data_IF_274102219090
#
_entry.id   IF_274102219090
#
_cell.length_a   1.000
_cell.length_b   1.000
_cell.length_c   1.000
_cell.angle_alpha   90.00
_cell.angle_beta   90.00
_cell.angle_gamma   90.00
#
_symmetry.space_group_name_H-M   'P 1'
#
loop_
_entity.id
_entity.type
_entity.pdbx_description
1 polymer ?
#
# COMPACT_ATOMS: atom_id res chain seq x y z
N UNK A 1 -0.79 -3.11 -23.85
CA UNK A 1 -1.56 -4.25 -23.29
C UNK A 1 -2.32 -3.45 -22.45
N UNK A 2 -3.74 -4.36 -23.06
CA UNK A 2 -4.87 -3.85 -22.26
C UNK A 2 -5.24 -5.34 -20.91
N UNK A 3 -5.21 -4.90 -20.07
CA UNK A 3 -5.19 -5.14 -18.58
C UNK A 3 -7.40 -5.35 -18.74
N UNK A 4 -7.57 -6.91 -18.46
CA UNK A 4 -8.98 -6.99 -17.87
C UNK A 4 -9.13 -6.99 -16.21
N UNK A 5 -10.30 -6.22 -16.18
CA UNK A 5 -10.45 -6.37 -14.72
C UNK A 5 -12.07 -7.09 -14.79
N UNK A 6 -12.65 -7.87 -13.81
CA UNK A 6 -13.92 -8.52 -13.59
C UNK A 6 -13.90 -6.82 -12.11
N UNK A 7 -14.96 -6.60 -12.10
CA UNK A 7 -15.63 -5.80 -10.76
C UNK A 7 -17.21 -6.31 -10.50
N UNK A 8 -17.06 -6.57 -9.35
CA UNK A 8 -17.99 -7.78 -8.60
C UNK A 8 -19.21 -6.09 -8.40
N UNK A 9 -20.74 -6.81 -8.21
CA UNK A 9 -21.66 -5.09 -7.67
C UNK A 9 -20.84 -4.46 -6.64
N UNK A 10 -20.92 -2.90 -6.82
CA UNK A 10 -20.78 -2.46 -5.33
C UNK A 10 -19.21 -2.65 -5.50
N UNK A 11 -18.14 -3.63 -5.61
CA UNK A 11 -16.77 -3.16 -5.73
C UNK A 11 -15.99 -1.99 -5.72
N UNK A 12 -15.15 -1.40 -4.94
CA UNK A 12 -14.37 -0.07 -4.93
C UNK A 12 -12.96 -0.78 -5.65
N UNK A 13 -12.44 0.15 -6.16
CA UNK A 13 -10.74 0.30 -6.52
C UNK A 13 -10.19 1.75 -7.20
N UNK A 14 -9.15 1.72 -7.12
CA UNK A 14 -8.60 3.00 -7.30
C UNK A 14 -8.00 2.41 -8.53
N UNK A 15 -8.03 3.39 -9.73
CA UNK A 15 -7.56 3.84 -11.34
C UNK A 15 -6.92 4.75 -11.23
N UNK A 16 -5.49 4.64 -11.25
CA UNK A 16 -4.77 6.30 -11.33
C UNK A 16 -5.06 7.01 -10.10
N UNK A 17 -5.37 8.04 -10.04
CA UNK A 17 -5.70 8.92 -8.62
C UNK A 17 -7.37 8.77 -7.99
N UNK A 18 -8.03 8.23 -9.27
CA UNK A 18 -9.38 7.91 -8.88
C UNK A 18 -10.17 6.87 -8.10
N UNK A 19 -10.96 7.15 -7.28
CA UNK A 19 -11.46 5.75 -6.20
C UNK A 19 -12.54 6.16 -7.51
N UNK A 20 -13.05 4.59 -7.71
CA UNK A 20 -13.80 4.32 -8.26
C UNK A 20 -15.23 3.12 -7.96
N UNK A 21 -15.90 3.44 -8.13
CA UNK A 21 -17.29 2.40 -7.20
C UNK A 21 -18.24 1.99 -9.02
N UNK A 22 -18.16 0.33 -8.47
CA UNK A 22 -18.57 -0.34 -9.43
C UNK A 22 -20.36 0.11 -8.89
N UNK A 23 -21.24 0.23 -10.29
CA UNK A 23 -22.59 -0.06 -10.13
C UNK A 23 -23.30 -1.34 -9.84
N UNK A 24 -24.60 -1.81 -9.71
CA UNK A 24 -25.49 -2.94 -9.51
C UNK A 24 -24.81 -4.05 -10.09
N UNK A 25 -24.45 -4.37 -10.86
CA UNK A 25 -24.08 -5.38 -11.91
C UNK A 25 -22.69 -5.53 -12.20
N UNK A 26 -22.53 -6.89 -12.14
CA UNK A 26 -21.34 -7.15 -12.21
C UNK A 26 -20.97 -6.12 -13.97
N UNK A 27 -19.14 -5.86 -13.62
CA UNK A 27 -18.42 -5.01 -14.80
C UNK A 27 -17.67 -5.50 -15.31
N UNK A 28 -17.09 -6.14 -16.89
CA UNK A 28 -15.97 -6.06 -17.00
C UNK A 28 -15.28 -4.58 -17.65
N UNK A 29 -13.68 -4.01 -17.35
CA UNK A 29 -13.02 -3.42 -17.52
C UNK A 29 -11.58 -3.59 -18.10
N UNK A 30 -11.38 -2.38 -19.52
CA UNK A 30 -10.17 -2.99 -20.04
C UNK A 30 -8.84 -1.66 -19.78
N UNK A 31 -8.41 -1.94 -19.18
CA UNK A 31 -7.34 -0.53 -18.79
C UNK A 31 -5.94 -0.62 -19.79
N UNK A 32 -6.25 0.36 -21.06
CA UNK A 32 -5.43 -0.05 -22.02
C UNK A 32 -4.13 0.69 -21.96
N UNK A 33 -3.41 1.87 -21.12
CA UNK A 33 -2.56 2.50 -21.13
C UNK A 33 -2.51 1.84 -18.78
N UNK A 34 -0.90 2.13 -18.74
CA UNK A 34 -0.14 1.64 -17.71
C UNK A 34 -0.73 3.13 -16.76
N UNK A 35 -1.53 2.56 -15.86
CA UNK A 35 -2.11 3.21 -14.65
C UNK A 35 -1.56 2.67 -13.23
N UNK A 36 -1.37 3.30 -11.92
CA UNK A 36 -1.39 2.59 -10.93
C UNK A 36 -2.92 2.03 -10.57
N UNK A 37 -2.52 0.70 -10.02
CA UNK A 37 -4.38 0.14 -10.12
C UNK A 37 -4.51 -0.82 -8.37
N UNK A 38 -5.05 -0.28 -7.71
CA UNK A 38 -5.58 -1.18 -6.46
C UNK A 38 -6.76 -1.70 -5.92
N UNK A 39 -6.99 -3.11 -5.87
CA UNK A 39 -8.45 -3.57 -5.34
C UNK A 39 -8.37 -3.25 -4.28
N UNK A 40 -9.64 -3.49 -4.02
CA UNK A 40 -10.60 -3.16 -3.33
C UNK A 40 -9.76 -3.78 -1.46
N UNK A 41 -9.51 -5.00 -1.86
CA UNK A 41 -8.71 -5.62 -0.72
C UNK A 41 -7.53 -4.86 -0.41
N UNK A 42 -6.92 -4.70 -1.24
CA UNK A 42 -5.86 -3.87 -0.87
C UNK A 42 -5.55 -2.35 -0.49
N UNK A 43 -6.89 -2.02 -0.80
CA UNK A 43 -7.27 -0.50 -0.18
C UNK A 43 -6.99 -0.48 1.12
N UNK A 44 -6.71 0.51 1.71
CA UNK A 44 -5.85 0.57 3.49
C UNK A 44 -6.80 2.27 3.77
N UNK A 45 -7.80 2.54 4.28
CA UNK A 45 -8.02 3.59 4.62
C UNK A 45 -7.26 3.90 6.03
N UNK A 46 -7.66 5.55 6.27
CA UNK A 46 -6.68 6.19 6.93
C UNK A 46 -7.19 5.75 8.69
N UNK A 47 -8.40 5.40 8.89
CA UNK A 47 -8.77 5.22 9.75
C UNK A 47 -8.26 3.80 10.43
N UNK A 48 -7.90 2.91 9.45
CA UNK A 48 -7.38 1.57 9.78
C UNK A 48 -5.48 1.77 9.77
N UNK A 49 -4.93 3.04 9.72
CA UNK A 49 -3.94 2.64 9.76
C UNK A 49 -2.95 3.42 11.18
N UNK A 50 -3.77 2.49 12.15
CA UNK A 50 -3.21 2.83 13.80
C UNK A 50 -2.13 2.48 14.37
N UNK A 51 -1.01 1.33 13.64
CA UNK A 51 0.37 1.07 13.73
C UNK A 51 1.34 1.72 12.98
N UNK A 52 2.26 1.78 13.58
CA UNK A 52 3.36 1.84 12.60
C UNK A 52 3.66 1.08 11.39
N UNK A 53 3.63 0.46 11.37
CA UNK A 53 3.76 -1.11 10.09
C UNK A 53 2.37 -0.65 9.26
N UNK A 54 0.88 -0.50 9.74
CA UNK A 54 0.12 0.11 8.99
C UNK A 54 0.21 1.64 8.55
N UNK A 55 0.49 2.63 9.00
CA UNK A 55 1.05 3.69 8.79
C UNK A 55 2.56 3.46 7.75
N UNK A 56 3.06 2.58 7.80
CA UNK A 56 4.07 2.33 6.65
C UNK A 56 3.45 2.09 5.43
N UNK A 57 2.16 1.25 5.63
CA UNK A 57 1.49 0.63 4.41
C UNK A 57 0.73 2.16 3.58
N UNK A 58 0.28 2.45 4.67
CA UNK A 58 -0.56 3.63 4.01
C UNK A 58 -0.37 4.86 3.37
N UNK A 59 1.49 5.10 3.81
CA UNK A 59 2.28 5.80 3.13
C UNK A 59 2.84 5.50 1.70
N UNK A 60 2.78 3.94 1.57
CA UNK A 60 3.53 3.13 0.26
C UNK A 60 1.95 3.40 -0.53
N UNK A 61 0.95 3.06 -0.23
CA UNK A 61 0.01 3.11 -0.68
C UNK A 61 -0.30 4.64 -1.21
N UNK A 62 0.16 6.08 -0.53
CA UNK A 62 -0.10 7.51 -0.90
C UNK A 62 1.17 7.52 -1.89
N UNK A 63 2.29 6.99 -2.18
CA UNK A 63 3.56 6.60 -2.78
C UNK A 63 3.10 6.77 -4.28
N UNK A 64 2.17 5.46 -4.03
CA UNK A 64 1.37 4.61 -5.30
C UNK A 64 0.68 5.21 -6.44
N UNK A 65 -0.43 6.18 -5.41
CA UNK A 65 -1.94 6.35 -5.98
C UNK A 65 -1.55 8.11 -6.28
N UNK A 66 -0.88 8.97 -5.21
CA UNK A 66 -0.78 10.54 -5.35
C UNK A 66 0.95 10.83 -5.31
N UNK A 67 1.16 10.78 -7.02
CA UNK A 67 2.68 10.56 -7.36
C UNK A 67 2.61 12.35 -7.04
N UNK A 68 2.09 13.11 -7.15
CA UNK A 68 2.17 14.58 -6.79
C UNK A 68 2.59 14.92 -5.81
N UNK A 69 2.39 14.09 -4.78
CA UNK A 69 3.16 14.53 -3.07
C UNK A 69 4.16 13.87 -2.75
N UNK A 70 4.74 13.12 -3.57
CA UNK A 70 5.55 11.93 -4.00
C UNK A 70 6.68 11.91 -2.62
N UNK A 71 7.75 13.36 -2.80
CA UNK A 71 8.83 13.63 -1.69
C UNK A 71 8.15 13.84 -0.18
N UNK A 72 6.84 14.56 -0.07
CA UNK A 72 6.12 14.61 1.54
C UNK A 72 5.92 13.29 1.73
N UNK A 73 5.34 11.92 0.85
CA UNK A 73 5.41 10.46 1.45
C UNK A 73 6.62 9.50 1.57
N UNK A 74 7.52 10.06 0.29
CA UNK A 74 9.10 9.97 1.41
C UNK A 74 9.62 10.19 2.06
N UNK A 75 9.50 11.18 2.67
CA UNK A 75 9.73 12.11 3.95
C UNK A 75 9.04 11.06 5.43
N UNK A 76 7.99 11.24 5.10
CA UNK A 76 6.66 10.55 6.04
C UNK A 76 7.01 9.34 6.14
N UNK A 77 7.36 8.14 5.61
CA UNK A 77 8.15 6.75 5.35
C UNK A 77 9.16 6.85 5.92
N UNK A 78 10.53 7.82 5.65
CA UNK A 78 11.40 7.35 6.90
C UNK A 78 11.18 7.59 8.08
N UNK A 79 10.64 8.53 8.17
CA UNK A 79 9.99 9.02 9.98
C UNK A 79 9.58 7.69 10.33
N UNK A 80 8.95 6.96 9.59
CA UNK A 80 8.10 5.61 10.37
C UNK A 80 9.08 4.50 10.47
N UNK A 81 9.82 4.81 9.64
CA UNK A 81 11.10 3.18 9.61
C UNK A 81 11.11 3.92 10.50
N UNK A 82 12.29 4.68 11.14
CA UNK A 82 13.52 4.95 12.61
C UNK A 82 12.23 4.81 13.65
N UNK A 83 11.02 5.24 13.62
CA UNK A 83 9.97 4.77 14.78
C UNK A 83 10.12 3.22 14.54
N UNK A 84 9.70 2.18 14.01
CA UNK A 84 9.73 0.99 13.89
C UNK A 84 10.94 0.33 14.34
N UNK A 85 11.78 0.75 13.60
CA UNK A 85 13.09 0.32 13.23
C UNK A 85 13.88 0.46 15.17
N UNK A 86 13.25 1.61 15.95
CA UNK A 86 14.23 1.88 17.02
C UNK A 86 12.81 1.06 18.17
N UNK A 87 11.78 1.01 17.75
CA UNK A 87 10.90 -0.05 18.92
C UNK A 87 11.01 -1.60 18.64
N UNK A 88 11.36 -1.54 17.51
CA UNK A 88 11.58 -3.70 17.20
C UNK A 88 12.75 -3.60 16.20
N UNK A 89 14.32 -3.59 16.81
CA UNK A 89 14.63 -3.73 16.10
C UNK A 89 15.07 -4.89 14.93
N UNK A 90 14.82 -6.09 15.27
CA UNK A 90 13.91 -7.58 13.81
C UNK A 90 13.21 -6.96 12.89
N UNK A 91 12.40 -5.81 13.18
CA UNK A 91 11.81 -5.47 11.71
C UNK A 91 13.04 -4.85 10.82
N UNK A 92 14.16 -4.92 10.86
CA UNK A 92 15.36 -4.08 9.99
C UNK A 92 15.21 -4.90 8.69
N UNK A 93 15.60 -6.28 8.64
CA UNK A 93 15.65 -6.82 7.48
C UNK A 93 14.34 -6.95 6.51
N UNK A 94 13.17 -6.77 6.84
CA UNK A 94 12.04 -6.29 6.26
C UNK A 94 11.90 -4.65 5.49
N UNK A 95 12.18 -4.25 6.68
CA UNK A 95 11.98 -2.56 6.41
C UNK A 95 13.51 -2.27 5.05
N UNK A 96 14.54 -3.18 5.63
CA UNK A 96 15.23 -2.78 4.01
C UNK A 96 14.67 -3.41 2.56
N UNK A 97 13.74 -4.86 2.53
CA UNK A 97 13.23 -5.21 1.54
C UNK A 97 12.29 -3.94 0.77
N UNK A 98 11.37 -3.70 2.04
CA UNK A 98 10.52 -2.34 1.55
C UNK A 98 10.79 -1.44 0.66
N UNK A 99 12.02 -0.68 1.51
CA UNK A 99 12.89 0.79 1.41
C UNK A 99 13.31 0.37 -0.11
N UNK A 100 14.12 -0.82 -0.33
CA UNK A 100 15.03 -1.15 -1.89
C UNK A 100 14.02 -0.99 -2.86
N UNK A 101 12.54 -1.83 -2.67
CA UNK A 101 11.77 -1.78 -3.55
C UNK A 101 10.92 -0.04 -3.61
N UNK A 102 11.20 0.71 -2.78
CA UNK A 102 10.37 2.19 -2.89
C UNK A 102 11.85 2.97 -3.50
N UNK A 103 12.79 2.55 -3.52
CA UNK A 103 14.07 3.14 -4.44
C UNK A 103 14.23 2.80 -5.89
N UNK A 104 13.52 1.31 -5.99
CA UNK A 104 13.80 1.33 -7.45
C UNK A 104 12.65 1.30 -8.37
N UNK A 105 11.38 2.61 -7.58
CA UNK A 105 10.04 2.94 -7.77
C UNK A 105 9.19 1.37 -7.83
N UNK A 106 9.22 0.47 -7.80
CA UNK A 106 8.30 -0.64 -7.39
C UNK A 106 7.46 -0.57 -6.18
N UNK A 107 6.88 0.52 -6.14
CA UNK A 107 6.00 1.14 -4.93
C UNK A 107 4.42 -0.15 -4.69
N UNK A 108 4.56 -0.71 -5.75
CA UNK A 108 3.09 -2.12 -5.69
C UNK A 108 3.88 -3.50 -4.72
N UNK A 109 5.09 -3.72 -5.74
CA UNK A 109 5.71 -4.62 -4.67
C UNK A 109 6.52 -4.33 -3.33
N UNK A 110 6.43 -3.12 -3.23
CA UNK A 110 6.68 -2.27 -1.53
C UNK A 110 5.32 -2.83 -0.76
N UNK A 111 4.68 -2.38 -1.65
CA UNK A 111 3.22 -2.40 -0.89
C UNK A 111 2.81 -3.74 -0.34
N UNK A 112 3.02 -5.02 -0.89
CA UNK A 112 2.83 -6.17 -0.49
C UNK A 112 3.61 -6.29 0.19
N UNK A 113 5.10 -6.09 0.27
CA UNK A 113 6.07 -6.82 1.81
C UNK A 113 5.54 -6.25 2.83
N UNK A 114 5.34 -4.62 2.76
CA UNK A 114 4.20 -4.45 4.03
C UNK A 114 3.33 -4.91 4.88
N UNK A 115 2.47 -5.67 4.23
CA UNK A 115 1.92 -6.26 4.53
C UNK A 115 2.47 -7.49 5.57
N UNK A 116 3.53 -7.77 4.76
CA UNK A 116 4.12 -9.31 5.80
C UNK A 116 4.46 -8.41 7.09
N UNK A 117 5.42 -7.38 6.55
CA UNK A 117 5.53 -6.29 8.19
C UNK A 117 4.33 -6.17 9.04
N UNK A 118 3.18 -5.98 8.36
CA UNK A 118 1.71 -5.47 9.19
C UNK A 118 1.73 -6.83 9.96
N UNK A 119 1.84 -7.97 9.09
CA UNK A 119 1.36 -9.85 10.10
C UNK A 119 2.47 -9.87 11.20
N UNK A 120 4.14 -9.22 11.13
CA UNK A 120 4.98 -9.18 11.53
C UNK A 120 4.79 -8.59 13.17
N UNK A 121 4.35 -7.29 12.90
CA UNK A 121 3.77 -6.57 14.25
C UNK A 121 3.16 -6.89 14.68
N UNK A 122 1.76 -7.76 14.25
CA UNK A 122 1.02 -8.34 15.18
C UNK A 122 1.93 -9.42 16.43
N UNK A 123 2.14 -10.01 15.45
CA UNK A 123 3.32 -11.49 15.92
C UNK A 123 3.61 -10.57 17.30
N UNK A 124 4.89 -9.84 16.69
CA UNK A 124 5.37 -9.12 18.09
C UNK A 124 4.38 -8.73 19.20
N UNK A 125 3.18 -7.69 18.73
CA UNK A 125 2.56 -7.32 19.72
C UNK A 125 1.45 -8.03 20.40
N UNK A 126 1.43 -9.54 19.90
CA UNK A 126 1.12 -10.40 20.55
C UNK A 126 1.83 -11.75 21.63
N UNK A 127 2.98 -11.01 21.82
CA UNK A 127 3.98 -11.88 22.80
C UNK A 127 4.17 -10.74 24.09
N UNK A 128 3.13 -9.61 24.40
CA UNK A 128 3.86 -8.80 25.05
C UNK A 128 2.68 -8.87 26.28
#
# INVERSE_FOLDING_TARGET
MALKLSLKPGEKMIIGGAVVKNGDAKAELFIENQVPLLREKDIMGEKDAQTVARKIYFTIQLMYIDQENLVSHHNTYWNYVKEITQAAPSTVPQVDQISEKIVGYKYYQALKLSRKLIDYEKEIMSRV
#
